data_IF_152104685369
#
_entry.id   IF_152104685369
#
_cell.length_a   1.000
_cell.length_b   1.000
_cell.length_c   1.000
_cell.angle_alpha   90.00
_cell.angle_beta   90.00
_cell.angle_gamma   90.00
#
_symmetry.space_group_name_H-M   'P 1'
#
loop_
_entity.id
_entity.type
_entity.pdbx_description
1 polymer ?
#
# COMPACT_ATOMS: atom_id res chain seq x y z
N UNK A 1 -39.72 58.00 -14.82
CA UNK A 1 -40.54 57.21 -13.50
C UNK A 1 -41.26 56.24 -13.68
N UNK A 2 -41.56 54.72 -13.17
CA UNK A 2 -42.76 53.81 -13.09
C UNK A 2 -42.98 53.04 -14.06
N UNK A 3 -42.39 51.64 -13.94
CA UNK A 3 -42.73 50.57 -14.49
C UNK A 3 -44.13 49.97 -14.55
N UNK A 4 -44.89 49.24 -15.17
CA UNK A 4 -45.32 47.97 -14.94
C UNK A 4 -44.57 47.24 -16.30
N UNK A 5 -44.53 45.86 -15.76
CA UNK A 5 -45.35 45.06 -14.81
C UNK A 5 -45.88 43.79 -16.19
N UNK A 6 -44.94 43.05 -16.47
CA UNK A 6 -44.93 41.21 -16.06
C UNK A 6 -46.34 41.07 -16.90
N UNK A 7 -46.60 39.48 -17.71
CA UNK A 7 -46.75 38.36 -17.41
C UNK A 7 -46.31 37.47 -18.92
N UNK A 8 -44.94 36.70 -18.62
CA UNK A 8 -45.35 35.07 -18.60
C UNK A 8 -45.69 34.23 -19.85
N UNK A 9 -44.88 33.36 -20.46
CA UNK A 9 -45.73 32.74 -20.78
C UNK A 9 -44.39 31.21 -21.12
N UNK A 10 -44.35 30.51 -20.53
CA UNK A 10 -43.74 28.97 -20.40
C UNK A 10 -42.36 28.29 -21.65
N UNK A 11 -41.55 27.89 -21.15
CA UNK A 11 -40.90 27.54 -22.03
C UNK A 11 -40.27 26.26 -20.63
N UNK A 12 -40.71 24.88 -20.71
CA UNK A 12 -40.27 23.85 -19.92
C UNK A 12 -39.44 23.45 -20.04
N UNK A 13 -38.17 23.47 -19.43
CA UNK A 13 -36.87 22.70 -19.59
C UNK A 13 -36.81 21.75 -18.62
N UNK A 14 -37.35 20.54 -19.34
CA UNK A 14 -36.95 19.04 -18.83
C UNK A 14 -35.54 19.33 -18.48
N UNK A 15 -35.22 19.53 -16.98
CA UNK A 15 -33.65 19.13 -16.01
C UNK A 15 -33.97 17.32 -16.15
N UNK A 16 -34.04 16.39 -17.10
CA UNK A 16 -33.57 15.06 -17.34
C UNK A 16 -32.22 15.03 -16.04
N UNK A 17 -32.56 14.53 -14.88
CA UNK A 17 -32.05 13.96 -13.64
C UNK A 17 -31.38 12.80 -14.40
N UNK A 18 -30.07 13.08 -15.40
CA UNK A 18 -29.29 11.89 -15.28
C UNK A 18 -28.68 11.03 -14.05
N UNK A 19 -29.51 10.25 -13.47
CA UNK A 19 -29.27 9.59 -12.18
C UNK A 19 -28.39 8.12 -13.18
N UNK A 20 -26.70 9.52 -12.88
CA UNK A 20 -25.63 8.01 -13.14
C UNK A 20 -25.52 7.07 -11.77
N UNK A 21 -25.92 5.90 -12.06
CA UNK A 21 -25.85 4.74 -11.25
C UNK A 21 -24.88 4.40 -11.48
N UNK A 22 -23.23 5.01 -10.79
CA UNK A 22 -22.31 5.02 -10.91
C UNK A 22 -21.98 3.18 -10.05
N UNK A 23 -21.61 2.22 -11.32
CA UNK A 23 -21.29 1.18 -10.98
C UNK A 23 -20.29 1.22 -9.52
N UNK A 24 -20.69 1.58 -8.39
CA UNK A 24 -19.21 1.90 -7.44
C UNK A 24 -19.32 0.51 -6.65
N UNK A 25 -19.55 -0.70 -6.96
CA UNK A 25 -19.52 -1.68 -6.69
C UNK A 25 -18.12 -2.64 -6.26
N UNK A 26 -17.09 -2.45 -7.62
CA UNK A 26 -16.04 -2.91 -7.20
C UNK A 26 -15.30 -2.14 -6.84
N UNK A 27 -14.79 -1.08 -7.25
CA UNK A 27 -13.39 -0.31 -7.13
C UNK A 27 -13.64 0.82 -5.78
N UNK A 28 -14.87 1.16 -5.48
CA UNK A 28 -15.20 2.33 -3.80
C UNK A 28 -14.62 1.33 -2.91
N UNK A 29 -14.67 -0.58 -2.77
CA UNK A 29 -14.81 -1.01 -1.51
C UNK A 29 -13.05 -1.08 -1.40
N UNK A 30 -12.09 -1.34 -2.73
CA UNK A 30 -10.79 -1.33 -2.71
C UNK A 30 -10.00 -0.08 -2.41
N UNK A 31 -10.63 1.23 -3.10
CA UNK A 31 -10.02 2.31 -2.34
C UNK A 31 -10.74 2.81 -1.15
N UNK A 32 -11.22 2.39 -0.53
CA UNK A 32 -11.50 2.41 0.98
C UNK A 32 -10.56 1.56 1.74
N UNK A 33 -10.42 0.27 1.62
CA UNK A 33 -9.26 -0.61 1.98
C UNK A 33 -7.33 0.23 1.99
N UNK A 34 -7.36 0.54 0.92
CA UNK A 34 -6.23 1.34 0.58
C UNK A 34 -6.18 2.74 1.13
N UNK A 35 -7.23 3.23 1.37
CA UNK A 35 -7.79 4.53 1.76
C UNK A 35 -6.80 3.99 3.44
N UNK A 36 -7.60 3.49 4.11
CA UNK A 36 -7.32 2.54 5.85
C UNK A 36 -6.15 2.17 5.70
N UNK A 37 -5.67 1.36 4.93
CA UNK A 37 -4.32 0.66 4.70
C UNK A 37 -2.95 1.95 4.93
N UNK A 38 -3.09 3.17 4.34
CA UNK A 38 -2.33 4.33 3.92
C UNK A 38 -2.47 4.78 5.82
N UNK A 39 -3.79 5.15 6.12
CA UNK A 39 -3.74 5.61 7.25
C UNK A 39 -3.43 5.30 8.52
N UNK A 40 -3.04 3.72 8.67
CA UNK A 40 -2.70 2.41 8.99
C UNK A 40 -1.48 3.09 9.44
N UNK A 41 -0.31 2.73 7.89
CA UNK A 41 0.68 2.74 7.68
C UNK A 41 1.08 4.71 8.20
N UNK A 42 0.39 5.54 7.87
CA UNK A 42 1.21 6.63 8.39
C UNK A 42 0.92 7.10 10.11
N UNK A 43 0.79 5.82 10.55
CA UNK A 43 0.93 6.00 11.95
C UNK A 43 1.85 5.38 12.85
N UNK A 44 2.65 4.27 11.99
CA UNK A 44 3.85 3.75 12.03
C UNK A 44 4.77 4.64 12.12
N UNK A 45 5.88 5.11 13.32
CA UNK A 45 7.12 5.25 13.20
C UNK A 45 8.30 4.58 13.22
N UNK A 46 8.08 3.71 13.95
CA UNK A 46 8.64 2.75 13.58
C UNK A 46 8.50 1.44 14.39
N UNK A 47 8.68 -0.03 13.86
CA UNK A 47 7.99 -1.31 13.90
C UNK A 47 9.17 -2.24 14.60
N UNK A 48 9.18 -3.09 15.21
CA UNK A 48 9.78 -4.10 15.38
C UNK A 48 9.12 -5.69 15.74
N UNK A 49 9.63 -6.67 15.40
CA UNK A 49 8.51 -7.66 15.28
C UNK A 49 9.24 -9.06 14.64
N UNK A 50 9.18 -10.17 15.57
CA UNK A 50 9.72 -11.29 15.35
C UNK A 50 8.80 -11.69 14.01
N UNK A 51 9.22 -12.35 13.36
CA UNK A 51 8.79 -13.09 11.54
C UNK A 51 9.27 -14.22 11.80
N UNK A 52 7.79 -15.22 11.16
CA UNK A 52 7.95 -16.90 10.67
C UNK A 52 7.54 -16.57 8.94
N UNK A 53 8.33 -16.57 8.40
CA UNK A 53 7.90 -16.98 6.87
C UNK A 53 7.76 -17.74 5.85
N UNK A 54 6.32 -18.08 5.36
CA UNK A 54 6.10 -19.90 4.63
C UNK A 54 6.29 -19.66 3.01
N UNK A 55 7.50 -19.88 2.50
CA UNK A 55 7.03 -19.97 0.93
C UNK A 55 6.79 -21.30 0.55
N UNK A 56 5.71 -21.34 -0.27
CA UNK A 56 4.93 -22.97 -0.93
C UNK A 56 5.12 -22.64 -2.06
N UNK A 57 6.09 -23.67 -2.45
CA UNK A 57 5.94 -23.95 -4.08
C UNK A 57 4.88 -24.76 -4.41
N UNK A 58 3.95 -23.92 -5.49
CA UNK A 58 2.63 -24.78 -5.70
C UNK A 58 2.88 -25.90 -7.15
N UNK A 59 4.25 -25.80 -7.56
CA UNK A 59 4.30 -26.03 -8.81
C UNK A 59 4.71 -27.60 -8.66
N UNK A 60 5.81 -27.75 -7.66
CA UNK A 60 6.68 -28.41 -6.87
C UNK A 60 5.98 -29.23 -5.42
N UNK A 61 4.98 -29.12 -5.24
CA UNK A 61 4.75 -29.25 -3.92
C UNK A 61 5.88 -28.88 -2.45
N UNK A 62 6.74 -28.22 -2.31
CA UNK A 62 7.80 -27.53 -1.47
C UNK A 62 7.13 -27.04 -0.67
N UNK A 63 7.56 -27.15 0.34
CA UNK A 63 7.84 -25.84 1.58
C UNK A 63 9.36 -25.53 2.17
N UNK A 64 9.27 -23.93 2.14
CA UNK A 64 10.57 -23.68 3.32
C UNK A 64 10.23 -22.61 3.94
N UNK A 65 10.64 -22.51 5.66
CA UNK A 65 10.42 -22.01 6.69
C UNK A 65 11.58 -21.25 6.82
N UNK A 66 11.27 -19.66 6.70
CA UNK A 66 11.99 -18.66 7.29
C UNK A 66 11.85 -17.75 8.79
N UNK A 67 12.65 -17.70 9.29
CA UNK A 67 12.59 -17.38 10.69
C UNK A 67 12.89 -15.71 11.11
N UNK A 68 12.75 -14.86 11.76
CA UNK A 68 13.96 -13.88 11.69
C UNK A 68 13.52 -12.55 12.64
N UNK A 69 14.02 -11.55 12.44
CA UNK A 69 13.11 -9.89 12.30
C UNK A 69 12.96 -8.98 11.69
N UNK A 70 11.80 -8.40 11.51
CA UNK A 70 11.68 -7.30 10.83
C UNK A 70 11.77 -5.85 11.75
N UNK A 71 12.26 -5.07 10.75
CA UNK A 71 12.56 -3.31 11.86
C UNK A 71 11.90 -2.99 10.86
N UNK A 72 11.42 -1.82 11.09
CA UNK A 72 10.75 -0.41 9.83
C UNK A 72 11.52 1.01 10.99
N UNK A 73 11.52 1.94 10.09
CA UNK A 73 11.54 3.29 10.53
C UNK A 73 11.16 4.27 9.60
N UNK A 74 9.72 4.77 9.70
CA UNK A 74 9.97 5.84 9.38
C UNK A 74 10.95 7.30 9.60
N UNK A 75 11.51 7.65 8.26
CA UNK A 75 12.81 8.66 8.12
C UNK A 75 13.04 10.11 7.48
N UNK A 76 11.64 10.33 7.05
CA UNK A 76 11.43 11.35 6.54
C UNK A 76 10.25 11.04 4.97
N UNK A 77 10.13 12.14 4.43
CA UNK A 77 9.34 11.83 3.26
C UNK A 77 9.43 10.86 2.48
N UNK A 78 10.89 10.38 2.18
CA UNK A 78 11.13 9.27 0.90
C UNK A 78 12.85 8.42 1.41
N UNK A 79 12.77 8.53 3.07
CA UNK A 79 13.59 7.77 3.37
C UNK A 79 13.77 6.77 4.60
N UNK A 80 12.57 5.77 3.98
CA UNK A 80 11.91 4.56 4.99
C UNK A 80 13.45 3.76 5.22
N UNK A 81 13.13 3.26 6.34
CA UNK A 81 14.04 2.35 6.71
C UNK A 81 13.50 0.90 6.63
N UNK A 82 13.79 0.13 6.08
CA UNK A 82 13.62 -1.72 6.33
C UNK A 82 14.84 -2.72 6.88
N UNK A 83 14.32 -3.31 7.27
CA UNK A 83 15.49 -4.62 7.79
C UNK A 83 14.53 -5.71 8.19
N UNK A 84 15.31 -6.86 7.36
CA UNK A 84 14.69 -7.83 7.43
C UNK A 84 15.86 -9.09 7.62
N UNK A 85 15.74 -9.42 8.88
CA UNK A 85 17.18 -10.34 9.16
C UNK A 85 17.05 -11.58 9.16
N UNK A 86 16.78 -12.44 8.45
CA UNK A 86 16.62 -13.41 8.72
C UNK A 86 17.77 -14.49 9.44
N UNK A 87 17.28 -15.44 10.75
CA UNK A 87 18.11 -15.98 11.67
C UNK A 87 18.00 -17.39 11.09
N UNK A 88 16.83 -18.16 10.30
CA UNK A 88 17.25 -19.84 9.74
C UNK A 88 16.18 -19.12 8.12
N UNK A 89 17.15 -20.21 7.18
CA UNK A 89 17.86 -21.22 7.64
C UNK A 89 19.47 -20.80 7.74
N UNK A 90 19.88 -19.56 6.81
CA UNK A 90 21.55 -19.41 6.79
C UNK A 90 21.78 -17.95 6.55
N UNK A 91 21.12 -17.26 7.68
CA UNK A 91 21.18 -15.77 7.92
C UNK A 91 21.11 -14.68 7.58
N UNK A 92 20.36 -14.36 6.14
CA UNK A 92 20.35 -13.61 5.63
C UNK A 92 19.75 -12.05 6.05
N UNK A 93 20.34 -11.66 5.03
CA UNK A 93 19.54 -9.93 5.60
C UNK A 93 19.24 -9.14 4.66
N UNK A 94 18.35 -8.48 4.29
CA UNK A 94 17.68 -7.96 3.21
C UNK A 94 17.53 -6.21 4.09
N UNK A 95 17.86 -5.37 3.58
CA UNK A 95 18.38 -4.00 4.07
C UNK A 95 17.34 -3.02 2.81
N UNK A 96 16.44 -2.12 3.17
CA UNK A 96 16.16 -1.27 2.41
C UNK A 96 15.82 0.49 2.94
N UNK A 97 16.97 1.24 2.17
CA UNK A 97 16.78 2.74 2.69
C UNK A 97 17.08 3.46 1.86
N UNK A 98 15.81 4.57 2.27
CA UNK A 98 15.09 4.92 0.74
C UNK A 98 14.52 3.99 -0.78
N UNK A 99 15.34 4.47 -1.96
CA UNK A 99 15.40 3.81 -2.95
C UNK A 99 16.43 2.55 -3.24
N UNK A 100 17.46 2.32 -2.09
CA UNK A 100 18.70 1.31 -2.27
C UNK A 100 18.11 0.05 -1.52
N UNK A 101 18.20 -0.41 -1.90
CA UNK A 101 17.97 -2.65 -1.84
C UNK A 101 19.20 -2.57 -1.79
N UNK A 102 19.56 -3.17 0.05
CA UNK A 102 20.80 -4.21 0.17
C UNK A 102 20.38 -5.64 0.71
N UNK A 103 20.75 -6.89 -0.28
CA UNK A 103 20.52 -8.24 0.28
C UNK A 103 22.13 -8.61 0.69
N UNK A 104 22.42 -9.06 1.71
CA UNK A 104 23.55 -10.13 2.09
C UNK A 104 23.43 -11.43 2.68
N UNK A 105 24.03 -12.47 1.58
CA UNK A 105 23.85 -13.76 1.93
C UNK A 105 25.31 -14.27 2.16
N UNK A 106 25.11 -14.46 3.91
CA UNK A 106 26.26 -15.21 4.32
C UNK A 106 27.39 -16.34 3.61
N UNK A 107 26.03 -17.09 3.15
CA UNK A 107 26.26 -18.52 2.47
C UNK A 107 27.13 -18.53 1.59
N UNK A 108 26.94 -17.43 0.35
CA UNK A 108 28.39 -17.39 -0.32
C UNK A 108 28.84 -16.03 -0.22
N UNK A 109 28.68 -15.33 1.36
CA UNK A 109 29.73 -14.27 1.28
C UNK A 109 29.50 -13.50 0.53
N UNK A 110 28.57 -12.94 -0.03
CA UNK A 110 27.97 -12.01 -1.29
C UNK A 110 27.18 -10.83 -0.42
N UNK A 111 27.21 -9.48 -0.83
CA UNK A 111 26.52 -8.56 -0.77
C UNK A 111 26.11 -8.07 -2.38
N UNK A 112 24.41 -7.80 -2.90
CA UNK A 112 23.96 -7.33 -3.70
C UNK A 112 23.45 -6.31 -3.54
N UNK A 113 23.64 -5.38 -4.50
CA UNK A 113 22.97 -3.97 -4.10
C UNK A 113 21.98 -3.47 -5.44
N UNK A 114 20.73 -2.91 -5.11
CA UNK A 114 19.45 -2.44 -6.29
C UNK A 114 19.46 -0.83 -6.14
#
# INVERSE_FOLDING_TARGET
>A
MKRPGIISFAAAFFMTAAVFSSNAGANGQLDQVLSNMQQAAQKITSLSAKMEQVKRNTQIGGKEMFRGHIFFKHAGKTNDKVLIRYEIPAGQAVSVVGDEITLYQPSINQVIYT
#
